data_IF_361698119653
#
_entry.id   IF_361698119653
#
_cell.length_a   1.000
_cell.length_b   1.000
_cell.length_c   1.000
_cell.angle_alpha   90.00
_cell.angle_beta   90.00
_cell.angle_gamma   90.00
#
_symmetry.space_group_name_H-M   'P 1'
#
loop_
_entity.id
_entity.type
_entity.pdbx_description
1 polymer ?
#
# COMPACT_ATOMS: atom_id res chain seq x y z
N UNK A 1 3.90 49.17 -19.65
CA UNK A 1 2.74 48.37 -18.62
C UNK A 1 2.49 47.24 -19.47
N UNK A 2 1.69 47.33 -20.77
CA UNK A 2 0.55 46.70 -21.42
C UNK A 2 1.88 45.89 -22.02
N UNK A 3 3.11 46.05 -22.64
CA UNK A 3 3.81 45.04 -22.91
C UNK A 3 4.82 43.93 -22.09
N UNK A 4 4.75 44.44 -20.65
CA UNK A 4 5.54 43.97 -19.78
C UNK A 4 4.34 42.71 -19.13
N UNK A 5 3.04 43.09 -18.85
CA UNK A 5 1.92 42.31 -18.85
C UNK A 5 1.45 41.37 -19.86
N UNK A 6 1.47 41.66 -21.13
CA UNK A 6 1.67 40.44 -22.04
C UNK A 6 2.76 39.27 -22.33
N UNK A 7 4.17 39.74 -22.06
CA UNK A 7 4.97 39.11 -22.03
C UNK A 7 5.44 38.36 -20.67
N UNK A 8 4.93 38.69 -19.39
CA UNK A 8 4.55 38.04 -18.19
C UNK A 8 3.65 37.03 -18.31
N UNK A 9 1.82 37.16 -18.95
CA UNK A 9 0.71 36.51 -19.11
C UNK A 9 1.81 35.54 -20.20
N UNK A 10 2.33 35.57 -21.00
CA UNK A 10 2.65 34.42 -21.92
C UNK A 10 3.67 33.61 -21.23
N UNK A 11 4.31 34.09 -20.60
CA UNK A 11 5.53 32.81 -20.26
C UNK A 11 5.32 32.16 -18.88
N UNK A 12 3.93 32.85 -18.39
CA UNK A 12 3.78 31.97 -17.34
C UNK A 12 2.81 31.16 -17.68
N UNK A 13 1.86 31.60 -18.58
CA UNK A 13 1.08 30.46 -19.34
C UNK A 13 1.72 28.81 -19.72
N UNK A 14 2.70 29.58 -20.44
CA UNK A 14 3.99 28.46 -20.95
C UNK A 14 4.66 27.80 -19.69
N UNK A 15 5.13 28.24 -18.42
CA UNK A 15 5.11 27.57 -17.73
C UNK A 15 4.30 26.73 -16.89
N UNK A 16 2.97 27.45 -16.51
CA UNK A 16 2.49 26.40 -16.38
C UNK A 16 1.86 24.99 -16.87
N UNK A 17 1.60 25.27 -18.44
CA UNK A 17 1.83 24.06 -19.09
C UNK A 17 3.04 23.39 -19.29
N UNK A 18 3.97 23.41 -18.69
CA UNK A 18 4.71 22.85 -19.00
C UNK A 18 5.05 21.65 -17.28
N UNK A 19 4.75 22.82 -16.30
CA UNK A 19 4.45 22.00 -15.46
C UNK A 19 3.47 21.05 -15.31
N UNK A 20 2.34 21.34 -16.00
CA UNK A 20 1.54 20.34 -15.91
C UNK A 20 1.33 19.22 -16.93
N UNK A 21 2.37 19.31 -17.73
CA UNK A 21 2.57 18.39 -19.04
C UNK A 21 4.07 16.85 -18.02
N UNK A 22 4.40 17.80 -17.56
CA UNK A 22 5.73 16.86 -16.48
C UNK A 22 5.08 16.41 -15.42
N UNK A 23 4.27 16.85 -14.42
CA UNK A 23 2.98 16.00 -13.92
C UNK A 23 2.36 15.02 -14.15
N UNK A 24 1.55 15.28 -15.27
CA UNK A 24 0.64 14.56 -15.96
C UNK A 24 0.96 13.09 -16.74
N UNK A 25 2.78 13.60 -17.01
CA UNK A 25 3.47 12.59 -17.24
C UNK A 25 4.11 11.61 -16.38
N UNK A 26 4.25 12.01 -15.37
CA UNK A 26 4.38 11.73 -14.12
C UNK A 26 3.14 10.49 -13.24
N UNK A 27 2.21 11.29 -13.61
CA UNK A 27 1.55 10.50 -12.69
C UNK A 27 0.60 9.16 -14.11
N UNK A 28 1.65 9.21 -15.32
CA UNK A 28 0.94 7.68 -16.12
C UNK A 28 2.01 7.04 -15.67
N UNK A 29 3.46 7.61 -15.61
CA UNK A 29 4.94 6.75 -15.35
C UNK A 29 4.22 5.87 -13.96
N UNK A 30 4.07 6.92 -12.78
CA UNK A 30 3.32 5.87 -11.70
C UNK A 30 2.40 5.48 -11.30
N UNK A 31 1.40 5.74 -11.91
CA UNK A 31 0.17 4.75 -12.10
C UNK A 31 0.53 3.14 -12.58
N UNK A 32 1.28 3.27 -13.43
CA UNK A 32 1.75 2.24 -14.41
C UNK A 32 2.46 1.28 -13.22
N UNK A 33 3.08 1.83 -12.96
CA UNK A 33 3.69 0.89 -11.95
C UNK A 33 3.68 0.84 -10.71
N UNK A 34 2.87 1.64 -10.01
CA UNK A 34 1.45 1.37 -9.03
C UNK A 34 0.89 0.00 -8.95
N UNK A 35 0.69 -0.60 -10.32
CA UNK A 35 -0.05 -1.98 -10.13
C UNK A 35 0.78 -3.05 -9.76
N UNK A 36 2.02 -3.15 -9.94
CA UNK A 36 2.73 -4.74 -9.14
C UNK A 36 3.84 -3.96 -8.27
N UNK A 37 4.18 -3.10 -8.22
CA UNK A 37 5.30 -2.35 -7.10
C UNK A 37 5.65 -2.66 -5.74
N UNK A 38 4.94 -3.96 -5.26
CA UNK A 38 5.51 -4.54 -4.12
C UNK A 38 5.40 -6.04 -4.61
N UNK A 39 4.81 -6.19 -5.40
CA UNK A 39 5.33 -8.19 -6.05
C UNK A 39 5.93 -8.23 -6.44
N UNK A 40 6.99 -7.43 -7.29
CA UNK A 40 8.62 -7.86 -8.05
C UNK A 40 9.40 -7.60 -6.65
N UNK A 41 8.90 -6.66 -5.66
CA UNK A 41 10.28 -6.93 -4.25
C UNK A 41 10.32 -8.35 -3.98
N UNK A 42 9.26 -9.52 -3.73
CA UNK A 42 9.30 -10.58 -3.59
C UNK A 42 9.48 -11.73 -4.85
N UNK A 43 9.60 -11.27 -5.53
CA UNK A 43 10.36 -11.87 -6.83
C UNK A 43 11.84 -11.49 -7.28
N UNK A 44 12.68 -10.52 -6.60
CA UNK A 44 14.24 -10.43 -6.50
C UNK A 44 14.48 -11.73 -5.72
N UNK A 45 15.69 -12.22 -6.22
CA UNK A 45 16.35 -13.40 -6.19
C UNK A 45 17.07 -13.07 -4.77
N UNK A 46 17.54 -11.84 -4.48
CA UNK A 46 18.06 -11.32 -2.66
C UNK A 46 17.16 -10.77 -2.41
N UNK A 47 16.25 -10.94 -2.39
CA UNK A 47 14.77 -11.20 -1.65
C UNK A 47 14.14 -12.05 -0.91
N UNK A 48 14.40 -13.20 -2.14
CA UNK A 48 14.29 -14.54 -1.41
C UNK A 48 15.01 -14.86 -0.71
N UNK A 49 16.50 -14.58 -0.97
CA UNK A 49 17.39 -14.84 -0.64
C UNK A 49 17.62 -14.43 1.60
N UNK A 50 17.13 -13.68 1.73
CA UNK A 50 16.31 -12.62 2.96
C UNK A 50 15.36 -13.51 3.57
N UNK A 51 13.97 -13.67 2.77
CA UNK A 51 12.86 -14.34 3.60
C UNK A 51 13.98 -15.71 3.66
N UNK A 52 14.15 -16.66 2.75
CA UNK A 52 15.01 -17.98 3.03
C UNK A 52 15.82 -17.88 4.61
N UNK A 53 16.27 -16.74 4.47
CA UNK A 53 17.36 -16.67 5.86
C UNK A 53 16.11 -16.51 7.16
N UNK A 54 15.38 -15.78 7.36
CA UNK A 54 14.38 -15.71 8.16
C UNK A 54 13.99 -16.85 8.34
N UNK A 55 13.54 -17.72 7.08
CA UNK A 55 13.18 -19.15 7.80
C UNK A 55 13.83 -20.04 8.06
N UNK A 56 14.98 -20.12 7.68
CA UNK A 56 16.05 -20.40 8.49
C UNK A 56 16.15 -20.70 10.10
N UNK A 57 16.26 -18.79 10.50
CA UNK A 57 16.21 -18.76 11.79
C UNK A 57 14.58 -19.04 12.59
N UNK A 58 13.88 -19.07 11.90
CA UNK A 58 12.20 -19.13 12.91
C UNK A 58 12.60 -20.58 12.93
N UNK A 59 13.08 -21.92 12.19
CA UNK A 59 13.03 -22.52 12.56
C UNK A 59 14.42 -23.31 13.41
N UNK A 60 14.97 -22.62 13.31
CA UNK A 60 16.35 -22.88 14.86
C UNK A 60 15.58 -21.96 16.12
N UNK A 61 14.52 -20.95 16.11
CA UNK A 61 14.16 -20.49 17.26
C UNK A 61 13.35 -21.20 17.41
N UNK A 62 12.57 -21.98 17.23
CA UNK A 62 11.36 -22.73 17.42
C UNK A 62 11.88 -24.26 17.98
N UNK A 63 13.00 -24.63 17.16
CA UNK A 63 13.58 -25.65 17.79
C UNK A 63 14.25 -25.96 19.62
N UNK A 64 14.80 -24.61 19.50
CA UNK A 64 15.43 -24.19 20.53
C UNK A 64 13.92 -23.85 21.73
N UNK A 65 13.15 -23.10 21.20
CA UNK A 65 11.86 -22.64 22.18
C UNK A 65 11.27 -24.05 22.66
N UNK A 66 11.06 -25.30 21.88
CA UNK A 66 10.55 -26.68 21.54
C UNK A 66 11.43 -27.34 23.13
N UNK A 67 12.59 -27.17 22.83
CA UNK A 67 13.90 -27.40 24.33
C UNK A 67 13.08 -26.90 25.50
N UNK A 68 13.17 -25.66 25.44
CA UNK A 68 12.65 -24.83 26.54
C UNK A 68 11.63 -25.11 27.41
N UNK A 69 10.53 -25.18 26.37
CA UNK A 69 9.38 -25.62 26.61
C UNK A 69 9.34 -27.09 27.26
N UNK A 70 10.12 -27.92 26.65
CA UNK A 70 10.40 -29.36 27.41
C UNK A 70 10.52 -29.58 29.15
N UNK A 71 12.00 -28.31 28.98
CA UNK A 71 12.10 -28.00 30.88
C UNK A 71 11.42 -27.81 31.14
N UNK A 72 10.46 -26.87 30.75
CA UNK A 72 9.64 -25.57 31.66
C UNK A 72 8.48 -26.74 32.41
N UNK A 73 8.15 -27.34 31.51
CA UNK A 73 7.29 -28.65 31.33
C UNK A 73 7.77 -29.81 32.41
N UNK A 74 8.52 -29.89 32.79
CA UNK A 74 9.50 -30.69 33.48
C UNK A 74 9.51 -30.32 35.37
N UNK A 75 10.15 -29.46 34.82
CA UNK A 75 9.89 -28.27 36.44
C UNK A 75 8.10 -28.04 36.62
N UNK A 76 7.47 -28.01 35.85
CA UNK A 76 5.75 -27.77 36.34
C UNK A 76 5.15 -29.19 36.89
N UNK A 77 5.89 -29.89 36.12
CA UNK A 77 5.57 -31.59 36.41
C UNK A 77 5.26 -31.96 38.08
N UNK A 78 7.07 -31.74 38.93
CA UNK A 78 7.30 -31.69 40.09
C UNK A 78 6.61 -30.69 40.92
N UNK A 79 5.99 -30.03 40.45
CA UNK A 79 4.90 -28.57 40.76
C UNK A 79 3.43 -29.45 41.13
N UNK A 80 3.57 -30.02 40.47
CA UNK A 80 1.68 -30.72 39.62
C UNK A 80 1.06 -29.75 39.23
N UNK A 81 1.55 -28.87 38.36
CA UNK A 81 0.91 -28.04 37.93
C UNK A 81 0.74 -28.32 35.92
N UNK A 82 1.79 -28.85 35.53
CA UNK A 82 1.77 -29.76 34.36
C UNK A 82 0.85 -30.06 33.83
N UNK A 83 0.20 -29.29 32.66
CA UNK A 83 -0.59 -29.69 31.45
C UNK A 83 0.61 -30.12 30.11
N UNK A 84 1.02 -31.62 30.17
CA UNK A 84 1.66 -32.63 29.23
C UNK A 84 0.41 -31.85 28.15
N UNK A 85 -1.04 -32.06 27.86
CA UNK A 85 -1.71 -31.87 27.02
C UNK A 85 -1.78 -30.48 26.36
N UNK A 86 -1.60 -29.27 26.92
CA UNK A 86 -1.32 -27.97 26.27
C UNK A 86 0.08 -27.93 25.52
N UNK A 87 1.13 -28.64 26.53
CA UNK A 87 2.65 -28.29 25.86
C UNK A 87 2.57 -29.03 24.80
N UNK A 88 2.05 -30.52 24.23
CA UNK A 88 1.66 -30.82 22.95
C UNK A 88 1.20 -30.02 22.23
N UNK A 89 -0.15 -29.35 22.51
CA UNK A 89 -0.58 -29.10 21.64
C UNK A 89 0.09 -27.21 21.03
N UNK A 90 0.42 -26.97 22.16
CA UNK A 90 1.63 -25.31 22.26
C UNK A 90 2.86 -26.12 20.74
N UNK A 91 3.64 -27.14 21.08
CA UNK A 91 4.54 -27.56 20.04
C UNK A 91 3.90 -28.23 18.35
N UNK A 92 2.80 -28.75 18.74
CA UNK A 92 2.01 -29.14 17.26
C UNK A 92 1.76 -27.28 16.35
N UNK A 93 1.07 -26.46 17.49
CA UNK A 93 0.89 -24.88 16.74
C UNK A 93 1.78 -24.44 15.93
N UNK A 94 3.36 -24.39 17.03
CA UNK A 94 4.68 -23.75 16.76
C UNK A 94 4.74 -24.36 15.28
N UNK A 95 5.00 -25.76 15.41
CA UNK A 95 5.24 -26.41 13.87
C UNK A 95 4.34 -25.67 12.64
N UNK A 96 3.28 -25.72 13.18
CA UNK A 96 2.34 -24.92 11.89
C UNK A 96 2.46 -23.55 11.37
N UNK A 97 2.73 -22.75 12.89
CA UNK A 97 3.56 -21.83 12.75
C UNK A 97 5.02 -21.57 11.61
N UNK A 98 5.37 -22.05 12.14
CA UNK A 98 6.89 -21.93 11.78
C UNK A 98 7.17 -22.17 10.00
N UNK A 99 6.05 -23.77 9.75
CA UNK A 99 6.02 -23.83 8.47
C UNK A 99 5.10 -23.09 7.46
N UNK A 100 4.73 -22.26 8.00
CA UNK A 100 2.98 -21.00 7.78
C UNK A 100 3.90 -19.98 7.27
N UNK A 101 5.36 -19.50 8.27
CA UNK A 101 5.32 -18.71 8.25
C UNK A 101 6.08 -17.43 7.39
N UNK A 102 6.54 -18.09 6.26
CA UNK A 102 6.91 -17.13 5.21
C UNK A 102 6.26 -17.11 3.95
N UNK A 103 5.88 -18.33 4.02
CA UNK A 103 5.07 -18.40 2.73
C UNK A 103 3.48 -17.54 3.01
N UNK A 104 2.59 -17.37 4.07
CA UNK A 104 1.49 -17.10 4.29
C UNK A 104 1.45 -15.54 4.26
N UNK A 105 2.21 -14.81 4.43
CA UNK A 105 2.44 -13.04 4.28
C UNK A 105 2.71 -13.19 2.88
N UNK A 106 3.50 -13.74 2.33
CA UNK A 106 3.91 -13.19 0.68
C UNK A 106 2.51 -13.40 -0.17
N UNK A 107 1.96 -14.78 0.01
CA UNK A 107 0.44 -15.33 -0.54
C UNK A 107 -0.68 -14.76 -0.48
N UNK A 108 -0.86 -13.77 0.97
CA UNK A 108 -1.72 -12.64 1.42
C UNK A 108 -1.26 -11.75 0.52
N UNK A 109 0.06 -11.08 0.81
CA UNK A 109 -0.05 -10.14 -0.02
C UNK A 109 -0.46 -10.67 -1.77
N UNK A 110 0.46 -11.03 -2.26
CA UNK A 110 0.13 -11.55 -3.67
C UNK A 110 -1.57 -11.30 -3.94
N UNK A 111 -2.31 -12.16 -2.94
CA UNK A 111 -3.82 -12.46 -2.92
C UNK A 111 -4.11 -10.75 -2.97
N UNK A 112 -4.03 -9.69 -2.12
CA UNK A 112 -4.10 -8.50 -2.36
C UNK A 112 -4.55 -7.62 -3.42
N UNK A 113 -2.70 -7.88 -4.15
CA UNK A 113 -2.82 -7.45 -5.59
C UNK A 113 -3.74 -8.07 -6.58
N UNK A 114 -3.84 -8.89 -6.30
CA UNK A 114 -4.98 -10.04 -7.29
C UNK A 114 -6.47 -9.09 -7.35
N UNK A 115 -6.32 -9.35 -5.88
CA UNK A 115 -7.73 -8.53 -5.69
C UNK A 115 -8.33 -7.39 -6.50
N UNK A 116 -7.04 -6.60 -6.25
CA UNK A 116 -6.83 -5.13 -6.71
C UNK A 116 -7.20 -5.03 -8.22
N UNK A 117 -6.14 -6.19 -8.98
CA UNK A 117 -6.31 -6.07 -10.61
C UNK A 117 -7.96 -6.71 -10.80
N UNK A 118 -8.61 -7.54 -9.95
CA UNK A 118 -10.09 -7.70 -10.28
C UNK A 118 -10.93 -6.88 -9.90
N UNK A 119 -10.61 -5.80 -8.96
CA UNK A 119 -11.74 -4.54 -8.56
C UNK A 119 -11.55 -4.03 -9.74
N UNK A 120 -10.21 -3.03 -10.39
CA UNK A 120 -9.90 -2.72 -11.23
C UNK A 120 -10.62 -2.72 -12.89
N UNK A 121 -10.99 -4.38 -12.76
CA UNK A 121 -11.76 -4.71 -14.02
C UNK A 121 -12.83 -4.22 -13.87
N UNK A 122 -12.95 -4.79 -12.55
CA UNK A 122 -14.78 -4.61 -12.41
C UNK A 122 -15.92 -3.65 -12.23
N UNK A 123 -15.22 -2.33 -11.43
CA UNK A 123 -15.26 -1.46 -11.02
C UNK A 123 -15.21 -0.46 -12.48
N UNK A 124 -14.52 -0.70 -13.47
CA UNK A 124 -14.01 0.67 -14.67
C UNK A 124 -15.14 -0.03 -15.67
N UNK A 125 -15.78 -1.15 -15.42
CA UNK A 125 -16.92 -1.75 -16.37
C UNK A 125 -16.50 -1.85 -18.09
N UNK A 126 -15.28 -1.27 -18.27
CA UNK A 126 -14.43 -1.85 -19.61
C UNK A 126 -13.24 -2.80 -20.09
N UNK A 127 -12.85 -3.86 -18.58
CA UNK A 127 -12.28 -4.62 -18.62
C UNK A 127 -10.67 -4.28 -18.86
N UNK A 128 -10.26 -2.77 -18.62
CA UNK A 128 -9.09 -2.32 -18.39
C UNK A 128 -8.20 -2.05 -17.47
N UNK A 129 -7.10 -2.38 -17.21
CA UNK A 129 -6.35 -3.08 -16.20
C UNK A 129 -6.52 -1.46 -15.40
N UNK A 130 -5.66 -1.13 -14.27
CA UNK A 130 -5.28 0.29 -14.04
C UNK A 130 -4.50 1.12 -14.61
N UNK A 131 -3.64 0.66 -15.51
CA UNK A 131 -3.14 1.39 -16.40
C UNK A 131 -3.48 1.82 -17.74
N UNK A 132 -4.34 1.35 -18.06
CA UNK A 132 -5.48 1.70 -19.04
C UNK A 132 -6.53 2.92 -19.16
N UNK A 133 -6.98 2.46 -17.34
CA UNK A 133 -7.63 3.89 -16.49
C UNK A 133 -7.20 5.21 -16.45
N UNK A 134 -5.47 4.87 -16.17
CA UNK A 134 -4.64 6.09 -15.69
C UNK A 134 -4.38 6.66 -17.27
N UNK A 135 -4.18 6.04 -18.16
CA UNK A 135 -3.83 6.43 -19.57
C UNK A 135 -5.03 7.19 -20.48
N UNK A 136 -6.00 6.81 -19.95
CA UNK A 136 -7.28 7.37 -20.45
C UNK A 136 -7.63 8.86 -19.67
N UNK A 137 -7.81 8.97 -18.55
CA UNK A 137 -7.48 10.17 -18.05
C UNK A 137 -5.99 11.37 -18.05
N UNK A 138 -4.79 10.70 -18.27
CA UNK A 138 -4.03 11.18 -18.66
C UNK A 138 -4.19 11.75 -19.91
N UNK A 139 -4.35 11.15 -21.21
CA UNK A 139 -5.40 11.68 -22.34
C UNK A 139 -6.31 12.34 -22.09
N UNK A 140 -7.20 12.50 -21.76
CA UNK A 140 -8.24 13.50 -21.24
C UNK A 140 -7.97 14.48 -20.41
N UNK A 141 -6.61 14.77 -19.79
CA UNK A 141 -5.54 15.92 -18.80
C UNK A 141 -4.92 16.53 -20.41
N UNK A 142 -4.26 15.59 -20.75
CA UNK A 142 -3.63 16.48 -22.08
C UNK A 142 -4.06 17.09 -23.06
N UNK A 143 -5.20 16.99 -23.47
CA UNK A 143 -6.07 17.53 -24.44
C UNK A 143 -6.42 18.84 -23.66
N UNK A 144 -6.23 19.14 -22.41
CA UNK A 144 -6.93 20.09 -22.20
C UNK A 144 -5.96 21.55 -22.00
N UNK A 145 -6.86 22.45 -22.87
CA UNK A 145 -5.82 23.78 -22.91
C UNK A 145 -6.52 24.59 -21.48
N UNK A 146 -5.24 24.43 -20.75
CA UNK A 146 -5.48 25.19 -19.02
C UNK A 146 -6.25 26.77 -19.53
N UNK A 147 -5.75 27.51 -20.43
CA UNK A 147 -6.97 28.74 -20.44
C UNK A 147 -8.40 28.46 -20.82
N UNK A 148 -8.85 27.50 -21.79
CA UNK A 148 -9.95 27.27 -22.12
C UNK A 148 -10.60 26.35 -21.19
N UNK A 149 -9.77 24.91 -20.13
CA UNK A 149 -10.39 24.57 -19.33
C UNK A 149 -10.66 25.37 -17.61
N UNK A 150 -10.17 26.18 -17.60
CA UNK A 150 -10.68 27.12 -16.79
C UNK A 150 -11.88 27.84 -16.71
N UNK A 151 -12.41 28.04 -18.18
CA UNK A 151 -13.61 28.85 -18.61
C UNK A 151 -14.67 27.62 -18.97
N UNK A 152 -13.89 26.56 -19.32
CA UNK A 152 -15.32 25.22 -20.00
C UNK A 152 -16.03 24.17 -18.55
N UNK A 153 -15.38 24.72 -17.32
CA UNK A 153 -16.18 23.78 -16.38
C UNK A 153 -15.45 22.30 -15.91
N UNK A 154 -14.60 22.16 -17.02
CA UNK A 154 -13.92 20.80 -16.86
C UNK A 154 -13.47 20.59 -15.34
N UNK A 155 -12.68 21.35 -14.86
CA UNK A 155 -12.64 21.53 -13.07
C UNK A 155 -13.75 21.05 -12.74
N UNK A 156 -14.92 20.26 -12.69
CA UNK A 156 -16.61 20.58 -12.76
C UNK A 156 -16.76 20.26 -11.26
N UNK A 157 -17.94 21.50 -10.92
CA UNK A 157 -17.75 21.35 -9.31
C UNK A 157 -17.36 22.73 -8.43
N UNK A 158 -16.75 23.34 -8.82
CA UNK A 158 -16.13 25.18 -8.27
C UNK A 158 -16.68 25.48 -9.74
N UNK A 159 -17.71 26.43 -9.51
CA UNK A 159 -18.36 27.24 -10.12
C UNK A 159 -17.18 28.43 -11.38
N UNK A 160 -16.96 28.38 -12.33
CA UNK A 160 -16.27 29.33 -13.35
C UNK A 160 -14.73 29.22 -12.06
N UNK A 161 -13.92 28.53 -12.11
CA UNK A 161 -12.74 29.01 -12.08
C UNK A 161 -11.59 29.85 -12.82
N UNK A 162 -12.07 31.03 -12.56
CA UNK A 162 -11.53 32.48 -13.59
C UNK A 162 -10.12 32.50 -13.06
N UNK A 163 -9.58 32.06 -11.44
CA UNK A 163 -8.33 32.55 -11.31
C UNK A 163 -7.44 31.63 -11.81
N UNK A 164 -6.12 31.97 -12.54
CA UNK A 164 -5.00 31.31 -12.51
C UNK A 164 -4.30 30.87 -11.07
N UNK A 165 -4.18 31.27 -10.43
CA UNK A 165 -3.55 30.95 -9.12
C UNK A 165 -4.34 29.66 -8.57
N UNK A 166 -6.13 29.28 -8.72
CA UNK A 166 -6.68 28.66 -8.20
C UNK A 166 -6.12 26.74 -9.11
N UNK A 167 -6.03 27.12 -10.27
CA UNK A 167 -5.27 26.43 -11.39
C UNK A 167 -4.06 25.47 -10.71
N UNK A 168 -3.03 26.45 -10.22
CA UNK A 168 -1.72 26.44 -9.74
C UNK A 168 -1.88 25.58 -8.52
N UNK A 169 -3.05 26.32 -7.53
CA UNK A 169 -3.36 25.54 -6.51
C UNK A 169 -3.76 24.23 -6.56
N UNK A 170 -4.55 23.91 -7.67
CA UNK A 170 -4.66 22.80 -8.02
C UNK A 170 -4.06 21.30 -8.16
N UNK A 171 -2.75 22.05 -8.96
CA UNK A 171 -2.36 21.30 -9.50
C UNK A 171 -0.98 21.06 -8.58
N UNK A 172 -0.57 21.42 -7.34
CA UNK A 172 0.40 21.56 -6.85
C UNK A 172 -0.27 20.33 -5.64
N UNK A 173 -2.00 20.62 -5.32
CA UNK A 173 -2.33 19.56 -4.66
C UNK A 173 -2.34 18.42 -4.76
N UNK A 174 -2.74 17.89 -6.42
CA UNK A 174 -2.53 16.95 -6.66
C UNK A 174 -1.06 16.25 -7.10
N UNK A 175 -0.27 16.86 -7.13
CA UNK A 175 1.56 16.70 -6.90
C UNK A 175 1.60 16.30 -5.36
N UNK A 176 1.28 16.96 -4.60
CA UNK A 176 1.36 16.56 -3.23
C UNK A 176 0.36 14.43 -2.77
N UNK A 177 -0.50 15.14 -3.37
CA UNK A 177 -1.10 13.61 -3.26
C UNK A 177 -1.24 12.41 -3.64
N UNK A 178 -0.89 12.43 -5.26
CA UNK A 178 0.27 11.47 -5.66
C UNK A 178 1.72 10.78 -4.96
N UNK A 179 2.16 11.92 -5.03
CA UNK A 179 3.63 11.59 -4.23
C UNK A 179 3.74 11.08 -2.69
N UNK A 180 2.52 11.67 -1.88
CA UNK A 180 1.93 11.08 -0.55
C UNK A 180 2.16 10.01 -1.08
N UNK A 181 0.90 9.26 -1.91
CA UNK A 181 0.58 8.25 -1.86
C UNK A 181 1.62 7.27 -2.48
N UNK A 182 2.32 7.31 -3.20
CA UNK A 182 3.60 7.05 -4.20
C UNK A 182 4.75 6.40 -2.44
N UNK A 183 5.13 7.07 -1.69
CA UNK A 183 6.24 6.71 -0.64
C UNK A 183 5.36 5.91 0.08
N UNK A 184 4.00 6.13 0.49
CA UNK A 184 3.15 5.26 1.08
C UNK A 184 3.26 3.43 0.93
N UNK A 185 2.84 3.85 -0.60
CA UNK A 185 2.80 2.07 -1.50
C UNK A 185 4.33 1.28 -0.94
N UNK A 186 5.53 2.65 -1.62
CA UNK A 186 6.54 2.46 -1.57
C UNK A 186 7.06 1.55 -0.35
N UNK A 187 6.27 2.02 0.74
CA UNK A 187 7.27 1.79 2.58
C UNK A 187 6.71 0.37 2.46
N UNK A 188 5.14 0.01 1.76
CA UNK A 188 4.36 -1.17 2.41
C UNK A 188 5.38 -3.03 2.06
N UNK A 189 5.70 -2.95 1.07
CA UNK A 189 6.73 -4.22 0.74
C UNK A 189 8.06 -4.30 1.65
N UNK A 190 8.79 -3.07 2.19
CA UNK A 190 9.80 -3.30 3.30
C UNK A 190 9.08 -3.14 4.28
N UNK A 191 7.95 -2.74 4.94
CA UNK A 191 7.59 -2.79 5.71
C UNK A 191 7.61 -4.32 5.94
N UNK A 192 6.81 -5.24 4.97
CA UNK A 192 5.89 -6.73 5.09
C UNK A 192 7.38 -7.12 5.38
N UNK A 193 8.58 -6.74 4.54
CA UNK A 193 9.79 -7.89 4.55
C UNK A 193 10.52 -8.02 6.16
N UNK A 194 9.92 -6.42 6.85
CA UNK A 194 10.55 -6.00 8.10
C UNK A 194 9.64 -7.17 9.26
N UNK A 195 7.85 -7.11 8.76
CA UNK A 195 7.79 -7.81 9.81
C UNK A 195 8.04 -9.60 9.55
N UNK A 196 8.41 -10.02 8.48
CA UNK A 196 8.94 -11.29 8.26
C UNK A 196 10.48 -11.54 9.07
N UNK A 197 10.85 -10.98 9.18
CA UNK A 197 12.45 -10.77 9.60
C UNK A 197 12.06 -11.09 11.50
N UNK A 198 10.77 -9.85 12.16
CA UNK A 198 10.15 -9.62 13.49
C UNK A 198 9.35 -11.17 13.53
N UNK A 199 8.71 -11.66 12.46
CA UNK A 199 7.69 -12.41 13.08
C UNK A 199 8.78 -13.74 13.39
N UNK A 200 10.08 -14.09 12.83
CA UNK A 200 10.92 -15.24 12.71
C UNK A 200 11.57 -15.19 14.50
N UNK A 201 10.85 -14.30 15.23
CA UNK A 201 11.58 -14.11 16.92
C UNK A 201 10.42 -14.96 17.55
N UNK A 202 9.13 -14.60 17.63
CA UNK A 202 8.17 -15.16 18.56
C UNK A 202 8.05 -17.07 17.63
N UNK A 203 9.11 -17.40 17.05
CA UNK A 203 8.60 -18.74 17.13
C UNK A 203 9.54 -19.68 17.90
N UNK A 204 10.24 -18.98 18.55
CA UNK A 204 11.19 -19.27 20.02
C UNK A 204 9.87 -19.24 21.06
N UNK A 205 8.39 -18.69 20.89
CA UNK A 205 7.78 -17.89 22.07
C UNK A 205 6.35 -18.87 21.89
N UNK A 206 6.20 -19.29 20.69
CA UNK A 206 4.90 -19.76 20.08
C UNK A 206 5.06 -21.71 20.85
N UNK A 207 5.90 -22.23 20.80
CA UNK A 207 6.19 -23.96 21.46
C UNK A 207 5.86 -23.99 23.14
N UNK A 208 6.47 -22.79 23.56
CA UNK A 208 5.93 -22.60 24.77
C UNK A 208 4.90 -22.16 25.73
N UNK A 209 3.83 -22.11 24.60
CA UNK A 209 2.51 -21.44 24.94
C UNK A 209 2.49 -20.07 24.67
N UNK A 210 3.53 -19.33 24.77
CA UNK A 210 3.17 -18.27 24.44
C UNK A 210 2.78 -17.69 23.35
N UNK A 211 1.33 -17.46 22.83
CA UNK A 211 1.19 -17.00 21.67
C UNK A 211 0.87 -15.88 21.20
N UNK A 212 0.67 -15.02 22.29
CA UNK A 212 0.34 -13.12 22.14
C UNK A 212 0.44 -12.61 21.14
N UNK A 213 2.01 -12.80 21.43
CA UNK A 213 2.91 -11.45 20.79
C UNK A 213 2.79 -12.48 18.73
N UNK A 214 2.40 -13.62 18.73
CA UNK A 214 2.23 -14.26 17.30
C UNK A 214 1.11 -14.05 16.98
N UNK A 215 0.03 -13.58 17.75
CA UNK A 215 -1.49 -13.37 16.78
C UNK A 215 -1.27 -11.85 16.27
N UNK A 216 -0.28 -10.85 17.85
CA UNK A 216 -0.69 -9.42 17.51
C UNK A 216 0.14 -9.52 15.64
N UNK A 217 1.05 -9.99 15.69
CA UNK A 217 1.61 -10.47 14.50
C UNK A 217 1.20 -10.71 13.04
N UNK A 218 0.26 -11.81 13.75
CA UNK A 218 -0.75 -12.25 12.45
C UNK A 218 -1.46 -11.19 11.87
N UNK A 219 -2.10 -10.61 12.91
CA UNK A 219 -2.86 -8.95 13.05
C UNK A 219 -2.44 -7.84 12.19
N UNK A 220 -0.87 -7.58 12.02
CA UNK A 220 -0.09 -6.87 11.92
C UNK A 220 0.04 -7.02 10.16
N UNK A 221 0.09 -8.86 9.96
CA UNK A 221 0.48 -8.82 8.33
C UNK A 221 -0.97 -9.27 7.77
N UNK A 222 -1.98 -9.23 8.22
CA UNK A 222 -3.06 -9.12 8.07
C UNK A 222 -3.38 -7.41 7.52
N UNK A 223 -3.25 -6.86 8.35
CA UNK A 223 -3.82 -5.51 8.30
C UNK A 223 -3.14 -4.49 7.03
N UNK A 224 -1.43 -4.82 7.07
CA UNK A 224 -0.97 -4.83 5.69
C UNK A 224 -1.26 -4.95 4.46
N UNK A 225 -1.95 -6.32 4.38
CA UNK A 225 -2.55 -6.72 3.46
C UNK A 225 -4.00 -6.01 2.70
N UNK A 226 -4.62 -5.90 3.44
CA UNK A 226 -6.16 -5.15 3.98
C UNK A 226 -5.94 -3.82 3.80
N UNK A 227 -4.88 -2.98 3.75
CA UNK A 227 -4.44 -1.68 3.62
C UNK A 227 -4.16 -1.51 2.25
N UNK A 228 -3.22 -2.38 1.90
CA UNK A 228 -3.13 -2.63 0.26
C UNK A 228 -4.33 -2.66 -0.61
N UNK A 229 -4.96 -3.48 -0.23
CA UNK A 229 -6.41 -3.70 -0.96
C UNK A 229 -7.18 -2.18 -0.67
N UNK A 230 -7.52 -1.82 0.09
CA UNK A 230 -8.22 -0.45 0.85
C UNK A 230 -7.59 0.63 -0.23
N UNK A 231 -6.79 0.79 -0.07
CA UNK A 231 -5.88 2.04 -0.39
C UNK A 231 -6.11 1.77 -2.21
N UNK A 232 -5.90 1.00 -2.94
CA UNK A 232 -5.95 0.49 -3.85
C UNK A 232 -7.56 0.91 -4.75
N UNK A 233 -8.40 0.46 -3.66
CA UNK A 233 -9.95 0.62 -4.09
C UNK A 233 -10.36 2.26 -4.55
N UNK A 234 -9.40 2.94 -2.91
CA UNK A 234 -10.12 4.77 -2.87
C UNK A 234 -8.98 5.38 -3.78
N UNK A 235 -7.86 4.81 -4.62
CA UNK A 235 -7.05 5.19 -5.56
C UNK A 235 -8.30 5.15 -7.06
N UNK A 236 -8.92 3.75 -7.17
CA UNK A 236 -8.90 3.69 -8.42
C UNK A 236 -10.49 4.45 -8.34
N UNK A 237 -11.36 4.61 -6.82
CA UNK A 237 -12.35 5.74 -7.07
C UNK A 237 -12.42 7.15 -7.05
N UNK A 238 -11.13 7.28 -6.71
CA UNK A 238 -10.30 8.70 -6.83
C UNK A 238 -10.31 9.08 -7.95
N UNK A 239 -9.78 8.50 -9.35
CA UNK A 239 -9.56 8.51 -10.56
C UNK A 239 -10.91 8.54 -10.88
N UNK A 240 -11.92 7.66 -10.62
CA UNK A 240 -13.08 7.74 -11.94
C UNK A 240 -13.56 8.98 -11.30
N UNK A 241 -14.09 9.25 -10.15
CA UNK A 241 -14.66 10.66 -9.55
C UNK A 241 -13.87 11.77 -10.34
N UNK A 242 -12.27 11.72 -10.74
CA UNK A 242 -11.80 13.32 -11.37
C UNK A 242 -12.55 13.64 -12.49
N UNK A 243 -12.99 12.72 -13.03
CA UNK A 243 -13.41 12.87 -14.58
C UNK A 243 -14.54 13.59 -14.30
N UNK A 244 -15.49 13.77 -13.47
CA UNK A 244 -16.55 14.25 -12.94
C UNK A 244 -16.21 15.49 -12.07
N UNK A 245 -15.12 15.43 -10.81
CA UNK A 245 -14.95 16.54 -10.22
C UNK A 245 -13.75 15.83 -9.74
N UNK A 246 -12.76 16.79 -9.82
CA UNK A 246 -11.36 17.30 -10.20
C UNK A 246 -10.71 17.28 -8.45
N UNK A 247 -11.23 17.99 -7.78
CA UNK A 247 -11.33 18.25 -6.31
C UNK A 247 -11.86 17.34 -5.56
N UNK A 248 -13.02 16.48 -5.78
CA UNK A 248 -13.29 15.38 -4.94
C UNK A 248 -12.39 13.90 -5.07
N UNK A 249 -12.01 13.96 -6.60
CA UNK A 249 -10.90 13.12 -7.21
C UNK A 249 -9.37 13.50 -6.32
N UNK A 250 -9.21 14.70 -6.25
CA UNK A 250 -7.71 14.47 -5.16
C UNK A 250 -8.19 14.47 -3.78
N UNK A 251 -8.95 14.71 -3.67
CA UNK A 251 -9.05 14.54 -2.19
C UNK A 251 -9.59 13.05 -1.65
N UNK A 252 -9.50 12.05 -2.60
CA UNK A 252 -9.84 11.04 -2.56
C UNK A 252 -8.34 9.91 -2.85
N UNK A 253 -7.78 10.62 -3.33
CA UNK A 253 -5.92 10.33 -3.13
C UNK A 253 -5.53 10.54 -2.48
N UNK A 254 -6.13 11.47 -1.66
CA UNK A 254 -5.34 12.39 -0.22
C UNK A 254 -5.45 11.29 0.75
N UNK A 255 -6.38 10.91 0.64
CA UNK A 255 -7.70 10.06 2.07
C UNK A 255 -7.14 8.31 1.78
N UNK A 256 -6.62 8.07 0.31
CA UNK A 256 -6.01 6.82 -0.09
C UNK A 256 -4.55 6.78 1.22
N UNK A 257 -4.30 7.42 0.86
CA UNK A 257 -2.91 7.77 1.95
C UNK A 257 -2.78 7.62 3.15
N UNK A 258 -3.96 8.08 4.27
CA UNK A 258 -4.46 7.90 5.43
C UNK A 258 -5.05 6.43 5.61
N UNK A 259 -5.33 5.85 5.10
CA UNK A 259 -5.89 4.23 4.99
C UNK A 259 -4.88 3.85 6.31
N UNK A 260 -3.51 3.95 5.90
CA UNK A 260 -2.68 2.87 6.93
C UNK A 260 -2.40 3.42 7.99
N UNK A 261 -2.85 4.87 8.31
CA UNK A 261 -3.03 5.26 9.94
C UNK A 261 -4.43 4.84 10.39
N UNK A 262 -5.25 4.69 9.89
CA UNK A 262 -6.52 4.40 10.21
C UNK A 262 -6.81 2.76 10.32
N UNK A 263 -6.21 2.15 9.56
CA UNK A 263 -5.85 0.43 9.81
C UNK A 263 -5.25 -0.01 10.70
N UNK A 264 -4.52 1.02 11.49
CA UNK A 264 -3.18 0.89 12.80
C UNK A 264 -4.13 0.97 13.85
N UNK A 265 -5.27 1.85 13.83
CA UNK A 265 -6.17 2.29 15.01
C UNK A 265 -6.94 1.29 15.83
N UNK A 266 -7.21 0.44 14.68
CA UNK A 266 -7.79 -1.06 14.82
C UNK A 266 -7.36 -1.80 15.29
N UNK A 267 -5.81 -1.54 15.41
CA UNK A 267 -5.07 -2.72 16.16
C UNK A 267 -4.85 -3.68 14.74
N UNK A 268 -5.05 -3.68 13.52
CA UNK A 268 -4.61 -4.24 12.16
C UNK A 268 -3.04 -4.03 11.91
#
# INVERSE_FOLDING_TARGET
MFILDFFLGGLMDQFIDWVYSQLVGFFGNFFAEMGNMGVELFEMSWVQSIVLFFSYLAWTLYVVGLVVAVFEVGIEYQTGRASIKDAAISAVKGFMAVGCFTLVPVELYKLSVTLQASLTSGITGYGESFDALSTDIINSLQGVDIGAAASSGVFGGIGSITSPIMVIFIIIMMGYAVIKCFFSNLKRGGVLLIQIAVGSLYMFSVPRGYMDGFVQWCKQIIGICLTAFLQAVILIAGLGVMKENCLLGIGLILAASEIPRIAGQFGL
#
